data_IF_082122636266
#
_entry.id   IF_082122636266
#
_cell.length_a   1.000
_cell.length_b   1.000
_cell.length_c   1.000
_cell.angle_alpha   90.00
_cell.angle_beta   90.00
_cell.angle_gamma   90.00
#
_symmetry.space_group_name_H-M   'P 1'
#
loop_
_entity.id
_entity.type
_entity.pdbx_description
1 polymer ?
#
# COMPACT_ATOMS: atom_id res chain seq x y z
N UNK A 1 -0.67 -27.68 21.24
CA UNK A 1 -1.73 -26.48 20.24
C UNK A 1 -1.37 -25.46 21.52
N UNK A 2 -1.09 -24.12 20.71
CA UNK A 2 -0.93 -22.84 21.39
C UNK A 2 -2.77 -22.34 21.18
N UNK A 3 -2.70 -21.88 22.10
CA UNK A 3 -4.29 -21.13 22.11
C UNK A 3 -4.82 -20.19 21.27
N UNK A 4 -6.04 -20.18 20.62
CA UNK A 4 -6.32 -19.35 19.69
C UNK A 4 -5.91 -17.67 20.04
N UNK A 5 -5.40 -17.40 21.11
CA UNK A 5 -4.97 -16.07 21.58
C UNK A 5 -3.32 -16.03 20.89
N UNK A 6 -2.59 -17.08 21.12
CA UNK A 6 -1.32 -17.42 20.71
C UNK A 6 -1.08 -17.02 19.40
N UNK A 7 -2.00 -18.36 18.33
CA UNK A 7 -2.22 -18.18 17.09
C UNK A 7 -3.16 -16.49 16.74
N UNK A 8 -3.47 -16.35 17.22
CA UNK A 8 -4.10 -14.52 16.74
C UNK A 8 -3.14 -13.64 16.81
N UNK A 9 -2.10 -13.15 17.96
CA UNK A 9 -1.17 -12.82 17.77
C UNK A 9 0.09 -13.10 17.10
N UNK A 10 0.14 -14.44 16.78
CA UNK A 10 1.31 -14.80 15.39
C UNK A 10 0.85 -14.11 14.16
N UNK A 11 -0.19 -14.15 14.16
CA UNK A 11 -1.14 -13.52 12.71
C UNK A 11 -1.05 -11.91 12.65
N UNK A 12 -1.66 -11.33 13.93
CA UNK A 12 -1.22 -9.82 13.92
C UNK A 12 0.09 -9.67 13.55
N UNK A 13 1.61 -10.43 13.96
CA UNK A 13 2.37 -10.25 13.77
C UNK A 13 2.90 -10.39 12.01
N UNK A 14 2.65 -11.44 11.87
CA UNK A 14 2.60 -11.59 10.60
C UNK A 14 2.12 -10.69 9.70
N UNK A 15 0.70 -9.93 9.97
CA UNK A 15 0.44 -8.89 8.55
C UNK A 15 1.08 -7.77 9.38
N UNK A 16 1.71 -7.39 10.32
CA UNK A 16 2.74 -6.28 10.68
C UNK A 16 4.09 -6.70 9.44
N UNK A 17 4.54 -7.43 9.86
CA UNK A 17 5.77 -7.90 9.00
C UNK A 17 5.37 -8.25 7.22
N UNK A 18 4.59 -8.21 7.01
CA UNK A 18 3.77 -8.33 5.49
C UNK A 18 4.33 -7.01 5.03
N UNK A 19 3.28 -5.77 5.66
CA UNK A 19 3.56 -4.85 5.31
C UNK A 19 4.76 -3.83 5.48
N UNK A 20 6.08 -4.37 6.64
CA UNK A 20 7.12 -3.81 6.31
C UNK A 20 8.33 -4.37 5.60
N UNK A 21 8.20 -5.47 5.39
CA UNK A 21 8.73 -5.98 4.80
C UNK A 21 8.76 -6.02 2.88
N UNK A 22 7.30 -5.89 2.75
CA UNK A 22 6.77 -5.87 0.98
C UNK A 22 7.30 -4.41 0.58
N UNK A 23 8.01 -4.23 -0.07
CA UNK A 23 8.32 -3.05 -0.45
C UNK A 23 7.43 -2.67 -1.60
N UNK A 24 6.83 -3.71 -2.42
CA UNK A 24 6.13 -3.02 -2.92
C UNK A 24 4.47 -2.47 -1.85
N UNK A 25 4.28 -2.96 -1.60
CA UNK A 25 3.15 -2.39 -0.42
C UNK A 25 3.25 -1.05 0.50
N UNK A 26 4.66 -1.24 0.59
CA UNK A 26 5.14 0.24 1.33
C UNK A 26 5.32 1.51 0.17
N UNK A 27 5.41 1.32 -0.86
CA UNK A 27 5.72 2.11 -2.10
C UNK A 27 4.43 2.42 -2.18
N UNK A 28 3.20 1.27 -2.37
CA UNK A 28 2.05 1.58 -3.20
C UNK A 28 1.14 2.43 -1.93
N UNK A 29 1.77 2.07 -0.53
CA UNK A 29 1.16 2.86 0.52
C UNK A 29 1.89 4.41 0.31
N UNK A 30 2.66 4.79 0.27
CA UNK A 30 3.35 5.95 0.17
C UNK A 30 3.29 6.59 -1.54
N UNK A 31 2.90 6.18 -2.20
CA UNK A 31 2.47 6.68 -3.65
C UNK A 31 1.23 7.44 -3.59
N UNK A 32 0.02 6.23 -2.44
CA UNK A 32 -1.44 6.77 -2.06
C UNK A 32 -1.60 7.75 -1.56
N UNK A 33 -0.33 7.99 -0.48
CA UNK A 33 0.09 9.09 0.21
C UNK A 33 0.11 11.13 -0.35
N UNK A 34 0.87 10.72 -1.72
CA UNK A 34 1.30 11.82 -2.33
C UNK A 34 0.12 12.37 -2.62
N UNK A 35 -0.86 12.01 -3.29
CA UNK A 35 -2.23 12.79 -3.72
C UNK A 35 -2.97 13.03 -2.52
N UNK A 36 -2.86 12.53 -1.78
CA UNK A 36 -3.90 12.65 -0.80
C UNK A 36 -3.93 13.90 -0.29
N UNK A 37 -3.60 14.97 -0.38
CA UNK A 37 -3.41 15.77 0.58
C UNK A 37 -3.71 16.92 -0.14
N UNK A 38 -3.83 16.84 -1.54
CA UNK A 38 -4.39 17.74 -2.32
C UNK A 38 -5.74 17.68 -2.85
N UNK A 39 -6.43 18.53 -3.71
CA UNK A 39 -7.78 18.96 -3.95
C UNK A 39 -7.66 18.64 -5.63
N UNK A 40 -8.76 17.40 -6.15
CA UNK A 40 -8.34 17.88 -7.53
C UNK A 40 -9.18 18.63 -8.56
N UNK A 41 -8.75 18.71 -9.44
CA UNK A 41 -9.62 19.88 -10.57
C UNK A 41 -9.13 19.58 -11.88
N UNK A 42 -10.48 18.92 -12.31
CA UNK A 42 -9.96 17.53 -13.97
C UNK A 42 -9.05 16.85 -13.69
N UNK A 43 -8.35 17.02 -14.90
CA UNK A 43 -7.00 16.74 -14.62
C UNK A 43 -5.70 16.68 -14.06
N UNK A 44 -5.88 17.59 -13.55
CA UNK A 44 -4.70 18.61 -12.64
C UNK A 44 -5.30 18.33 -10.55
N UNK A 45 -4.18 17.73 -9.94
CA UNK A 45 -3.64 17.82 -8.56
C UNK A 45 -3.66 19.86 -8.56
N UNK A 46 -4.55 20.70 -7.53
CA UNK A 46 -4.27 21.47 -7.37
C UNK A 46 -4.24 22.31 -5.66
N UNK A 47 -4.49 23.06 -5.34
CA UNK A 47 -4.05 23.52 -3.69
C UNK A 47 -4.23 22.22 -3.09
N UNK A 48 -3.74 22.19 -1.91
CA UNK A 48 -3.97 21.25 -0.46
C UNK A 48 -5.43 21.59 -0.04
N UNK A 49 -5.70 20.25 0.12
CA UNK A 49 -7.21 20.06 0.50
C UNK A 49 -7.05 20.10 2.04
N UNK A 50 -6.48 20.69 2.95
CA UNK A 50 -6.61 20.84 4.32
C UNK A 50 -6.59 19.76 5.29
N UNK A 51 -6.13 20.01 6.20
CA UNK A 51 -5.54 18.90 7.21
C UNK A 51 -6.49 17.78 7.68
N UNK A 52 -7.81 18.78 7.82
CA UNK A 52 -8.55 17.34 8.54
C UNK A 52 -9.56 16.30 7.09
N UNK A 53 -9.53 17.15 6.00
CA UNK A 53 -10.23 16.44 4.79
C UNK A 53 -9.00 15.05 4.02
N UNK A 54 -7.40 15.81 4.09
CA UNK A 54 -6.74 15.06 3.66
C UNK A 54 -6.64 13.47 5.13
N UNK A 55 -7.20 14.18 6.23
CA UNK A 55 -6.55 13.02 7.11
C UNK A 55 -7.99 12.04 6.88
N UNK A 56 -9.27 12.52 6.12
CA UNK A 56 -10.76 11.70 6.44
C UNK A 56 -10.57 11.17 5.32
N UNK A 57 -9.64 11.41 4.23
CA UNK A 57 -9.29 10.74 2.66
C UNK A 57 -8.76 9.64 2.90
N UNK A 58 -7.46 9.97 3.32
CA UNK A 58 -6.56 8.88 3.73
C UNK A 58 -7.28 7.42 4.63
N UNK A 59 -7.88 7.85 5.09
CA UNK A 59 -8.83 6.54 6.54
C UNK A 59 -9.48 6.24 5.58
N UNK A 60 -10.73 6.70 5.09
CA UNK A 60 -11.54 6.36 3.74
C UNK A 60 -10.70 5.35 2.89
N UNK A 61 -9.93 5.33 1.87
CA UNK A 61 -9.15 4.91 1.11
C UNK A 61 -7.97 4.05 1.87
N UNK A 62 -7.47 3.73 2.78
CA UNK A 62 -7.11 2.60 4.15
C UNK A 62 -8.09 1.68 4.22
N UNK A 63 -9.25 2.19 5.19
CA UNK A 63 -10.38 1.69 5.13
C UNK A 63 -10.95 0.42 4.40
N UNK A 64 -10.97 1.09 2.58
CA UNK A 64 -11.90 0.32 1.58
C UNK A 64 -10.71 -0.99 1.42
N UNK A 65 -9.34 0.05 1.12
CA UNK A 65 -8.58 -1.32 0.83
C UNK A 65 -8.57 -2.76 1.62
N UNK A 66 -8.37 -2.08 2.95
CA UNK A 66 -8.49 -3.22 4.16
C UNK A 66 -9.39 -3.80 3.88
N UNK A 67 -10.97 -3.44 3.66
CA UNK A 67 -12.31 -4.15 3.50
C UNK A 67 -12.28 -5.10 2.21
N UNK A 68 -11.81 -4.46 0.85
CA UNK A 68 -11.47 -5.37 -0.32
C UNK A 68 -10.18 -6.42 0.17
N UNK A 69 -9.20 -6.17 0.93
CA UNK A 69 -8.45 -7.31 1.11
C UNK A 69 -8.68 -8.16 1.51
N UNK A 70 -9.52 -8.34 2.93
CA UNK A 70 -10.32 -9.20 4.18
C UNK A 70 -10.89 -9.94 3.09
N UNK A 71 -11.65 -8.99 2.48
CA UNK A 71 -12.72 -9.79 1.07
C UNK A 71 -11.85 -11.10 0.61
N UNK A 72 -10.75 -10.53 -0.05
CA UNK A 72 -10.16 -11.43 -1.29
C UNK A 72 -9.50 -12.59 -0.35
N UNK A 73 -8.92 -12.63 1.12
CA UNK A 73 -8.44 -13.59 1.81
C UNK A 73 -9.34 -14.31 2.30
N UNK A 74 -10.81 -14.22 2.81
CA UNK A 74 -11.67 -14.48 2.67
C UNK A 74 -11.88 -15.87 1.54
N UNK A 75 -12.23 -15.41 0.49
CA UNK A 75 -12.65 -15.92 -0.82
C UNK A 75 -11.63 -16.96 -1.24
N UNK A 76 -9.97 -16.43 -0.65
CA UNK A 76 -9.06 -17.13 -1.66
C UNK A 76 -8.82 -18.00 -0.24
N UNK A 77 -9.06 -18.39 0.92
CA UNK A 77 -8.95 -19.08 1.86
C UNK A 77 -10.24 -20.28 2.11
N UNK A 78 -11.00 -19.88 1.42
CA UNK A 78 -12.11 -21.13 1.38
C UNK A 78 -12.18 -21.62 0.33
N UNK A 79 -11.44 -21.19 -0.62
CA UNK A 79 -10.86 -22.36 -2.06
C UNK A 79 -12.02 -21.89 -3.20
N UNK A 80 -13.02 -20.46 -2.65
CA UNK A 80 -13.33 -20.44 -3.98
C UNK A 80 -13.15 -19.26 -5.04
N UNK A 81 -11.73 -18.76 -4.71
CA UNK A 81 -11.02 -18.16 -5.94
C UNK A 81 -9.27 -18.95 -5.50
N UNK A 82 -9.02 -19.62 -7.02
CA UNK A 82 -7.78 -20.49 -6.89
C UNK A 82 -6.81 -19.43 -7.81
N UNK A 83 -6.17 -18.76 -7.54
CA UNK A 83 -5.16 -17.99 -8.10
C UNK A 83 -3.78 -18.09 -8.57
N UNK A 84 -3.16 -18.79 -9.34
CA UNK A 84 -1.49 -18.93 -9.13
C UNK A 84 -0.86 -17.46 -8.50
N UNK A 85 0.11 -17.42 -7.88
CA UNK A 85 0.86 -16.76 -7.59
C UNK A 85 1.47 -15.91 -8.56
N UNK A 86 1.82 -15.85 -9.63
CA UNK A 86 2.39 -15.09 -10.37
C UNK A 86 1.72 -14.44 -11.58
N UNK A 87 0.39 -14.04 -11.97
CA UNK A 87 -0.35 -13.81 -12.54
C UNK A 87 -1.01 -12.57 -11.05
N UNK A 88 -1.29 -12.84 -9.92
CA UNK A 88 -1.31 -12.08 -8.99
C UNK A 88 -0.38 -11.00 -8.57
N UNK A 89 0.79 -11.38 -8.24
CA UNK A 89 1.76 -10.76 -8.69
C UNK A 89 1.82 -9.51 -9.21
N UNK A 90 1.80 -10.22 -10.40
CA UNK A 90 2.16 -8.95 -11.88
C UNK A 90 0.54 -7.81 -11.44
N UNK A 91 -0.69 -8.16 -11.56
CA UNK A 91 -1.50 -7.43 -10.98
C UNK A 91 -1.25 -6.39 -9.66
N UNK A 92 -0.77 -6.91 -8.45
CA UNK A 92 0.04 -6.43 -7.41
C UNK A 92 0.75 -4.96 -8.26
N UNK A 93 1.85 -5.46 -8.64
CA UNK A 93 2.47 -4.53 -9.53
C UNK A 93 1.94 -3.43 -10.22
N UNK A 94 0.82 -4.11 -10.70
CA UNK A 94 -0.05 -3.24 -11.73
C UNK A 94 -0.66 -2.19 -11.22
N UNK A 95 -1.05 -2.22 -9.91
CA UNK A 95 -2.09 -1.61 -8.82
C UNK A 95 -1.05 -0.26 -8.48
N UNK A 96 0.05 -0.70 -8.03
CA UNK A 96 1.56 0.16 -7.62
C UNK A 96 1.71 1.22 -9.10
N UNK A 97 1.80 0.47 -10.19
CA UNK A 97 1.88 1.57 -11.70
C UNK A 97 0.52 2.44 -12.09
N UNK A 98 -0.56 2.18 -11.50
CA UNK A 98 -1.78 2.62 -11.90
C UNK A 98 -1.65 3.55 -10.61
N UNK A 99 -1.55 3.57 -9.45
CA UNK A 99 -1.63 4.37 -8.25
C UNK A 99 -0.77 5.54 -8.33
N UNK A 100 0.77 5.27 -8.96
CA UNK A 100 1.91 6.23 -9.58
C UNK A 100 1.41 6.99 -10.58
N UNK A 101 0.33 6.71 -11.80
CA UNK A 101 0.32 7.41 -12.37
C UNK A 101 -1.36 8.14 -11.80
N UNK A 102 -1.82 8.31 -10.80
CA UNK A 102 -2.62 8.69 -10.19
C UNK A 102 -2.37 9.60 -9.19
N UNK A 103 -0.94 9.68 -8.84
CA UNK A 103 -0.29 10.76 -8.12
C UNK A 103 0.34 11.64 -9.00
N UNK A 104 0.45 11.20 -10.20
CA UNK A 104 0.91 12.50 -11.64
C UNK A 104 0.02 13.15 -11.85
N UNK A 105 -1.31 12.67 -12.41
CA UNK A 105 -2.46 13.21 -12.72
C UNK A 105 -3.94 12.26 -12.00
N UNK A 106 -4.93 12.95 -11.54
CA UNK A 106 -6.02 12.33 -10.84
C UNK A 106 -6.88 11.50 -12.20
N UNK A 107 -6.45 10.01 -11.89
CA UNK A 107 -7.48 9.32 -12.76
C UNK A 107 -8.51 8.88 -12.36
N UNK A 108 -9.24 8.58 -10.73
CA UNK A 108 -10.62 8.49 -10.34
C UNK A 108 -10.85 9.46 -9.87
N UNK A 109 -11.61 10.51 -10.26
CA UNK A 109 -12.22 11.55 -9.86
C UNK A 109 -13.59 10.81 -9.94
N UNK A 110 -13.97 11.04 -7.82
CA UNK A 110 -15.00 10.91 -6.97
C UNK A 110 -15.08 9.19 -6.82
N UNK A 111 -13.71 8.21 -7.45
CA UNK A 111 -14.44 6.87 -7.10
C UNK A 111 -12.65 6.02 -6.83
N UNK A 112 -12.12 6.88 -5.86
CA UNK A 112 -10.90 6.58 -5.44
C UNK A 112 -11.35 5.31 -4.39
N UNK A 113 -12.65 5.21 -3.60
CA UNK A 113 -12.88 4.53 -3.19
C UNK A 113 -13.01 3.20 -3.49
N UNK A 114 -13.79 2.66 -4.40
CA UNK A 114 -14.08 1.86 -5.17
C UNK A 114 -12.78 1.48 -6.23
N UNK A 115 -11.67 2.29 -6.26
CA UNK A 115 -10.53 1.24 -6.66
C UNK A 115 -9.72 1.38 -5.80
N UNK A 116 -9.94 1.81 -4.14
CA UNK A 116 -8.92 1.14 -3.41
C UNK A 116 -9.71 0.13 -2.65
N UNK A 117 -10.75 -0.15 -2.85
CA UNK A 117 -11.07 -1.76 -2.84
C UNK A 117 -11.35 -2.78 -3.46
N UNK A 118 -10.86 -1.82 -4.94
CA UNK A 118 -10.50 -3.20 -6.07
C UNK A 118 -9.04 -3.88 -5.54
N UNK A 119 -8.20 -2.26 -5.07
CA UNK A 119 -6.73 -3.01 -5.02
C UNK A 119 -6.95 -3.99 -4.05
N UNK A 120 -7.14 -3.50 -2.99
CA UNK A 120 -7.80 -4.25 -1.76
C UNK A 120 -7.60 -5.94 -1.97
N UNK A 121 -8.74 -6.26 -2.50
CA UNK A 121 -9.01 -7.59 -3.11
C UNK A 121 -7.71 -7.92 -4.00
N UNK A 122 -7.11 -7.24 -5.35
CA UNK A 122 -6.25 -7.90 -5.83
C UNK A 122 -4.88 -8.40 -4.95
N UNK A 123 -4.51 -7.46 -3.77
CA UNK A 123 -3.80 -7.78 -3.06
C UNK A 123 -4.14 -8.81 -1.70
N UNK A 124 -5.60 -9.30 -1.33
CA UNK A 124 -5.17 -10.47 -0.63
C UNK A 124 -4.90 -11.47 -1.13
N UNK A 125 -5.09 -11.37 -2.29
CA UNK A 125 -5.51 -13.36 -3.25
C UNK A 125 -3.78 -13.63 -3.05
N UNK A 126 -2.67 -12.51 -2.72
CA UNK A 126 -1.32 -13.09 -2.89
C UNK A 126 -0.77 -13.60 -1.72
N UNK A 127 -1.68 -13.35 -0.28
CA UNK A 127 -1.27 -13.95 1.41
C UNK A 127 -2.78 -15.34 1.23
N UNK A 128 -3.70 -15.13 0.19
CA UNK A 128 -4.80 -16.09 0.44
C UNK A 128 -4.30 -17.79 0.21
N UNK A 129 -3.73 -18.45 -0.35
CA UNK A 129 -2.19 -19.19 -1.18
C UNK A 129 -1.97 -19.65 -0.13
N UNK A 130 -0.99 -18.60 1.20
CA UNK A 130 -0.17 -19.46 2.19
C UNK A 130 -1.39 -19.74 3.32
N UNK A 131 -2.79 -18.86 3.51
CA UNK A 131 -3.48 -19.06 4.50
C UNK A 131 -4.02 -20.67 4.05
N UNK A 132 -4.46 -21.06 2.77
CA UNK A 132 -5.13 -22.22 2.21
C UNK A 132 -3.97 -23.53 2.98
N UNK A 133 -3.02 -22.97 2.73
CA UNK A 133 -1.41 -24.12 3.15
C UNK A 133 -2.20 -24.75 4.40
N UNK A 134 -2.22 -23.87 5.78
CA UNK A 134 -2.32 -23.74 6.78
C UNK A 134 -3.45 -25.06 7.26
N UNK A 135 -4.56 -25.60 6.55
CA UNK A 135 -5.66 -26.50 6.29
C UNK A 135 -6.44 -26.03 8.13
N UNK A 136 -6.66 -24.94 8.10
CA UNK A 136 -7.56 -24.38 9.38
C UNK A 136 -8.64 -24.64 9.59
N UNK A 137 -9.25 -25.07 10.83
CA UNK A 137 -10.68 -24.87 11.00
C UNK A 137 -11.10 -23.72 10.59
N UNK A 138 -12.58 -23.15 10.90
CA UNK A 138 -13.54 -22.37 10.38
C UNK A 138 -13.29 -21.04 11.28
N UNK A 139 -13.13 -21.96 12.75
CA UNK A 139 -13.09 -20.98 13.79
C UNK A 139 -11.58 -19.68 13.77
N UNK A 140 -10.49 -20.85 13.75
CA UNK A 140 -9.00 -20.49 13.75
C UNK A 140 -8.72 -19.59 12.47
N UNK A 141 -9.29 -20.12 11.12
CA UNK A 141 -9.55 -19.20 9.91
C UNK A 141 -10.03 -17.83 10.36
N UNK A 142 -10.73 -17.74 10.66
CA UNK A 142 -11.55 -16.67 11.13
C UNK A 142 -10.59 -15.68 12.53
N UNK A 143 -10.26 -16.08 13.15
CA UNK A 143 -9.16 -15.53 13.99
C UNK A 143 -7.78 -15.33 13.00
N UNK A 144 -7.31 -15.88 12.30
CA UNK A 144 -6.23 -15.87 11.66
C UNK A 144 -6.52 -14.74 10.39
N UNK A 145 -7.47 -14.35 10.10
CA UNK A 145 -7.93 -13.30 8.64
C UNK A 145 -8.14 -11.78 9.70
N UNK A 146 -8.32 -12.34 11.07
CA UNK A 146 -8.78 -10.75 11.88
C UNK A 146 -7.84 -10.45 12.36
N UNK A 147 -6.60 -11.05 13.06
CA UNK A 147 -5.19 -11.04 13.18
C UNK A 147 -4.44 -10.41 11.95
N UNK A 148 -4.62 -11.00 11.19
CA UNK A 148 -3.52 -10.64 10.30
C UNK A 148 -3.98 -8.97 9.24
N UNK A 149 -5.13 -8.97 9.23
CA UNK A 149 -5.64 -7.57 9.02
C UNK A 149 -5.39 -6.52 10.23
N UNK A 150 -5.65 -6.68 11.45
CA UNK A 150 -4.87 -5.77 12.78
C UNK A 150 -4.03 -5.30 12.54
N UNK A 151 -2.64 -6.54 12.14
CA UNK A 151 -1.54 -6.27 11.63
C UNK A 151 -1.70 -5.57 10.43
N UNK A 152 -1.92 -5.35 9.71
CA UNK A 152 -1.71 -4.97 8.35
C UNK A 152 -2.14 -3.53 8.58
N UNK A 153 -3.44 -2.70 9.31
CA UNK A 153 -3.76 -2.03 9.82
C UNK A 153 -3.10 -1.05 10.67
N UNK A 154 -2.38 -1.67 12.06
CA UNK A 154 -1.31 -1.23 12.67
C UNK A 154 -0.53 -0.67 11.76
N UNK A 155 0.34 -1.49 11.03
CA UNK A 155 1.59 -0.91 10.10
C UNK A 155 1.10 0.37 9.24
N UNK A 156 0.35 0.05 8.55
CA UNK A 156 -0.41 1.43 7.73
C UNK A 156 -0.50 2.48 9.05
N UNK A 157 -1.52 2.39 9.84
CA UNK A 157 -1.41 3.65 10.76
C UNK A 157 -0.48 4.29 11.22
N UNK A 158 1.00 3.57 11.64
CA UNK A 158 2.60 3.95 11.42
C UNK A 158 2.75 4.57 10.93
N UNK A 159 2.77 4.24 9.27
CA UNK A 159 3.26 4.70 8.37
C UNK A 159 2.40 6.03 8.06
N UNK A 160 1.36 5.96 7.69
CA UNK A 160 0.56 7.07 7.77
C UNK A 160 0.70 8.40 8.74
N UNK A 161 1.09 7.50 10.18
CA UNK A 161 1.42 9.07 11.05
C UNK A 161 2.53 9.61 11.31
N UNK A 162 3.76 9.00 10.97
CA UNK A 162 5.22 8.98 10.39
C UNK A 162 5.06 9.71 9.09
N UNK A 163 4.70 10.13 8.42
CA UNK A 163 4.64 10.44 6.87
C UNK A 163 3.90 11.84 6.63
N UNK A 164 2.50 11.82 6.99
CA UNK A 164 1.45 12.54 6.79
C UNK A 164 1.59 13.99 7.27
N UNK A 165 2.24 13.91 8.48
CA UNK A 165 2.51 15.41 9.20
C UNK A 165 2.98 16.64 7.87
N UNK A 166 4.61 15.93 7.63
CA UNK A 166 5.49 16.27 6.42
C UNK A 166 5.11 16.22 5.02
N UNK A 167 4.43 15.25 4.77
CA UNK A 167 3.10 15.81 3.50
C UNK A 167 2.20 16.92 3.72
N UNK A 168 1.61 16.75 4.58
CA UNK A 168 0.89 18.01 5.07
C UNK A 168 1.28 19.74 4.92
N UNK A 169 2.87 19.45 5.68
CA UNK A 169 3.73 20.61 5.42
C UNK A 169 4.26 21.30 3.85
N UNK A 170 4.39 19.93 3.31
CA UNK A 170 5.31 20.57 1.97
C UNK A 170 3.91 20.89 1.09
N UNK A 171 2.54 19.92 1.36
CA UNK A 171 1.62 20.44 0.33
C UNK A 171 0.79 21.67 0.88
N UNK A 172 1.36 22.97 1.47
CA UNK A 172 0.90 24.19 1.45
C UNK A 172 1.90 25.06 0.42
N UNK A 173 3.03 24.20 -0.10
CA UNK A 173 3.88 25.18 -0.93
C UNK A 173 4.01 24.51 -2.13
N UNK A 174 3.99 25.24 -3.20
CA UNK A 174 4.40 25.31 -4.77
C UNK A 174 5.12 24.27 -5.34
N UNK A 175 6.31 23.82 -4.38
CA UNK A 175 7.45 22.99 -4.37
C UNK A 175 6.70 21.46 -4.44
N UNK A 176 5.31 21.38 -3.63
CA UNK A 176 5.26 20.14 -3.51
C UNK A 176 5.07 18.85 -4.28
N UNK A 177 4.90 19.80 -5.83
CA UNK A 177 4.33 18.93 -7.00
C UNK A 177 6.25 18.50 -7.43
N UNK A 178 7.02 18.57 -6.95
CA UNK A 178 8.13 18.10 -7.60
C UNK A 178 8.52 17.03 -6.69
N UNK A 179 8.26 16.75 -5.49
CA UNK A 179 8.17 15.46 -4.57
C UNK A 179 6.65 14.70 -4.84
N UNK A 180 5.86 14.89 -4.94
CA UNK A 180 4.70 14.76 -5.86
C UNK A 180 5.48 13.72 -7.37
N UNK A 181 5.37 14.67 -8.10
CA UNK A 181 6.68 14.03 -9.53
C UNK A 181 7.61 13.32 -9.57
N UNK A 182 8.66 13.30 -8.49
CA UNK A 182 9.91 12.34 -8.31
C UNK A 182 9.56 11.34 -7.98
N UNK A 183 8.73 11.03 -6.63
CA UNK A 183 7.83 9.88 -6.34
C UNK A 183 6.72 8.64 -7.38
N UNK A 184 6.41 9.42 -7.87
CA UNK A 184 5.27 8.97 -8.84
C UNK A 184 6.42 8.42 -9.93
N UNK A 185 7.56 9.34 -10.19
CA UNK A 185 8.53 8.50 -11.57
C UNK A 185 8.74 7.54 -10.75
N UNK A 186 9.71 7.05 -9.06
CA UNK A 186 10.27 6.62 -8.66
C UNK A 186 9.19 5.56 -8.75
N UNK A 187 7.96 5.00 -8.19
CA UNK A 187 7.39 4.42 -8.11
C UNK A 187 6.81 3.36 -9.75
N UNK A 188 6.99 4.48 -11.05
CA UNK A 188 6.47 3.62 -12.12
C UNK A 188 7.66 2.87 -12.28
N UNK A 189 8.91 3.69 -12.61
CA UNK A 189 10.00 2.55 -12.49
C UNK A 189 10.04 1.44 -11.78
N UNK A 190 9.95 1.27 -10.59
CA UNK A 190 9.91 0.02 -9.80
C UNK A 190 8.83 -0.71 -9.97
N UNK A 191 7.59 -0.26 -10.18
CA UNK A 191 6.65 -0.76 -10.81
C UNK A 191 6.73 -2.14 -12.29
N UNK A 192 7.13 -0.92 -13.11
CA UNK A 192 7.42 -1.49 -14.57
C UNK A 192 8.15 -2.69 -14.35
N UNK A 193 9.32 -2.33 -13.33
CA UNK A 193 10.86 -3.45 -13.02
C UNK A 193 10.14 -5.06 -12.31
N UNK A 194 9.29 -4.33 -11.54
CA UNK A 194 8.11 -5.77 -10.78
C UNK A 194 8.03 -6.23 -11.68
N UNK A 195 7.03 -5.58 -12.58
CA UNK A 195 5.94 -6.41 -13.87
C UNK A 195 6.89 -7.20 -14.30
N UNK A 196 8.22 -6.70 -15.09
CA UNK A 196 9.14 -7.42 -15.77
C UNK A 196 9.58 -8.30 -15.10
N UNK A 197 10.17 -8.14 -14.10
CA UNK A 197 10.63 -9.45 -13.18
C UNK A 197 9.66 -10.75 -12.61
N UNK A 198 8.54 -10.62 -12.23
CA UNK A 198 7.24 -11.29 -12.25
C UNK A 198 6.68 -12.15 -13.39
N UNK A 199 6.66 -11.46 -14.52
CA UNK A 199 6.54 -11.86 -15.86
C UNK A 199 7.98 -12.93 -16.21
N UNK A 200 9.23 -12.75 -16.18
CA UNK A 200 10.24 -13.62 -16.83
C UNK A 200 10.84 -14.64 -15.41
N UNK A 201 10.20 -14.24 -14.07
CA UNK A 201 10.84 -15.25 -13.05
C UNK A 201 12.26 -14.49 -13.09
N UNK A 202 12.69 -13.72 -13.22
CA UNK A 202 13.80 -13.53 -13.18
C UNK A 202 14.52 -12.05 -12.22
N UNK A 203 14.88 -11.53 -11.22
CA UNK A 203 15.22 -10.79 -10.89
C UNK A 203 16.00 -9.49 -11.60
N UNK A 204 15.71 -8.09 -11.61
CA UNK A 204 16.49 -7.45 -12.54
C UNK A 204 17.06 -6.86 -11.53
N UNK A 205 17.67 -5.37 -12.36
CA UNK A 205 18.81 -4.72 -11.15
C UNK A 205 18.02 -3.65 -10.59
N UNK A 206 16.92 -3.14 -11.31
CA UNK A 206 16.10 -1.90 -10.96
C UNK A 206 15.44 -2.64 -9.56
N UNK A 207 14.80 -3.86 -9.88
CA UNK A 207 13.98 -4.02 -8.60
C UNK A 207 15.01 -3.98 -6.99
N UNK A 208 16.39 -5.32 -7.61
CA UNK A 208 17.40 -4.80 -6.50
C UNK A 208 17.59 -3.55 -6.08
N UNK A 209 18.14 -2.72 -6.87
CA UNK A 209 18.44 -1.25 -6.00
C UNK A 209 16.76 -0.31 -5.53
N UNK A 210 15.80 -0.55 -6.18
CA UNK A 210 14.86 0.08 -5.49
C UNK A 210 14.62 -0.44 -4.00
N UNK A 211 14.53 -2.17 -3.70
CA UNK A 211 14.62 -2.92 -2.66
C UNK A 211 15.67 -1.90 -1.51
N UNK A 212 16.71 -2.17 -2.26
CA UNK A 212 17.97 -1.75 -1.14
C UNK A 212 18.01 -0.08 -0.66
N UNK A 213 17.19 0.69 -1.41
CA UNK A 213 17.01 2.06 -1.03
C UNK A 213 15.85 1.77 -0.70
N UNK A 214 14.83 1.01 -0.39
CA UNK A 214 13.79 1.14 1.03
C UNK A 214 14.25 0.42 1.81
N UNK A 215 15.34 -0.50 2.30
CA UNK A 215 15.98 -0.73 3.33
C UNK A 215 16.27 0.08 4.33
N UNK A 216 16.69 1.26 3.32
CA UNK A 216 17.48 2.73 3.92
C UNK A 216 15.94 3.57 4.58
N UNK A 217 14.88 3.33 4.50
CA UNK A 217 13.82 3.99 4.61
C UNK A 217 13.79 5.05 5.78
N UNK A 218 14.57 4.76 6.89
CA UNK A 218 14.89 5.89 7.87
C UNK A 218 15.23 7.27 7.26
N UNK A 219 16.00 6.79 6.23
CA UNK A 219 16.91 7.89 5.47
C UNK A 219 15.87 8.77 4.72
N UNK A 220 14.55 7.97 4.33
CA UNK A 220 13.88 8.67 3.23
C UNK A 220 12.53 9.61 3.86
N UNK A 221 12.44 8.88 5.34
CA UNK A 221 11.83 9.92 6.20
C UNK A 221 12.40 11.09 6.98
N UNK A 222 13.80 10.93 6.65
CA UNK A 222 14.41 12.01 7.57
C UNK A 222 14.83 12.91 6.31
N UNK A 223 14.88 12.88 5.01
CA UNK A 223 14.80 13.55 3.96
C UNK A 223 13.42 14.17 3.38
N UNK A 224 12.60 13.63 4.03
CA UNK A 224 11.12 14.31 3.81
C UNK A 224 10.71 15.58 4.90
N UNK A 225 11.01 14.84 6.23
CA UNK A 225 11.77 16.09 7.15
C UNK A 225 12.33 17.26 6.68
N UNK A 226 13.31 16.94 6.66
CA UNK A 226 14.43 18.35 6.53
C UNK A 226 13.56 18.84 5.43
N UNK A 227 12.94 18.36 3.82
CA UNK A 227 12.58 19.02 2.78
C UNK A 227 11.06 19.39 3.37
N UNK A 228 10.66 19.24 4.30
CA UNK A 228 9.27 19.80 5.08
C UNK A 228 9.86 21.13 5.77
N UNK A 229 10.64 20.70 6.34
CA UNK A 229 10.95 21.99 7.33
C UNK A 229 11.66 22.99 6.53
N UNK A 230 12.74 22.66 6.07
CA UNK A 230 13.32 23.99 5.35
C UNK A 230 12.70 24.37 4.18
N UNK A 231 11.17 23.91 3.55
CA UNK A 231 9.98 24.96 3.15
C UNK A 231 9.37 25.40 3.42
N UNK A 232 9.15 25.06 5.11
CA UNK A 232 8.77 26.27 5.83
C UNK A 232 8.95 27.75 6.03
#
# INVERSE_FOLDING_TARGET
AGSNWSGFVAMVRLGTHHIAEGVDHLLFLLVLLLPATLLPSGHRWTSFAGTRNSIFNILKIVTAFTVGHSLSLILGALGWVALPSQPVEIFIACTVLIAAIHALRPLFFKRELYVAALFGLVHGLAFSTVLSELHLETGELIYSILGFNIGIELMQVLIIFLTIPWLILLSKNGHYKYLRIAGAVVAIVASLAWIIERWQLEPNRISTLVEQGFQQGRWLLLLLMAAAILST
#
